data_IF_335383576012
#
_entry.id   IF_335383576012
#
_cell.length_a   1.000
_cell.length_b   1.000
_cell.length_c   1.000
_cell.angle_alpha   90.00
_cell.angle_beta   90.00
_cell.angle_gamma   90.00
#
_symmetry.space_group_name_H-M   'P 1'
#
loop_
_entity.id
_entity.type
_entity.pdbx_description
1 polymer ?
#
# COMPACT_ATOMS: atom_id res chain seq x y z
N UNK A 1 -7.20 -2.73 13.32
CA UNK A 1 -6.12 -1.92 12.88
C UNK A 1 -6.46 -1.48 11.26
N UNK A 2 -5.99 -0.70 10.09
CA UNK A 2 -6.65 -0.08 8.97
C UNK A 2 -5.69 0.68 8.65
N UNK A 3 -4.21 -0.23 8.28
CA UNK A 3 -3.01 0.62 6.81
C UNK A 3 -2.10 0.57 8.42
N UNK A 4 -0.94 -0.24 8.52
CA UNK A 4 0.07 0.10 8.64
C UNK A 4 1.29 0.95 7.67
N UNK A 5 2.11 1.55 7.83
CA UNK A 5 3.21 2.18 6.77
C UNK A 5 4.48 1.85 7.58
N UNK A 6 5.04 1.22 7.17
CA UNK A 6 6.38 0.95 7.85
C UNK A 6 7.67 1.01 7.06
N UNK A 7 9.21 1.23 7.09
CA UNK A 7 9.86 1.74 6.27
C UNK A 7 10.85 0.96 6.66
N UNK A 8 12.02 0.44 6.11
CA UNK A 8 13.15 -0.27 6.07
C UNK A 8 14.22 0.44 5.57
N UNK A 9 15.04 0.71 6.21
CA UNK A 9 16.29 1.75 5.85
C UNK A 9 16.92 1.21 4.99
N UNK A 10 17.37 -0.18 5.47
CA UNK A 10 18.68 -0.90 4.70
C UNK A 10 18.14 -1.68 3.70
N UNK A 11 16.96 -2.17 3.55
CA UNK A 11 16.41 -2.38 2.29
C UNK A 11 15.94 -1.68 1.07
N UNK A 12 15.85 0.34 1.72
CA UNK A 12 14.92 1.23 0.54
C UNK A 12 13.76 0.50 0.81
N UNK A 13 12.82 -0.16 1.46
CA UNK A 13 12.02 -0.66 1.48
C UNK A 13 10.69 -0.13 1.83
N UNK A 14 9.34 -0.17 1.65
CA UNK A 14 8.41 0.41 2.61
C UNK A 14 7.84 -0.95 2.46
N UNK A 15 7.14 -1.04 3.58
CA UNK A 15 5.91 -2.11 4.14
C UNK A 15 4.68 -1.47 4.61
N UNK A 16 3.62 -1.93 3.49
CA UNK A 16 1.81 -1.41 3.84
C UNK A 16 1.26 -2.25 4.21
N UNK A 17 0.64 -2.64 5.40
CA UNK A 17 -0.40 -3.58 5.84
C UNK A 17 -1.44 -3.02 5.93
N UNK A 18 -2.46 -3.61 5.27
CA UNK A 18 -3.86 -3.58 5.30
C UNK A 18 -4.65 -4.98 5.88
N UNK A 19 -5.16 -4.05 7.48
CA UNK A 19 -5.42 -5.11 7.88
C UNK A 19 -7.21 -4.58 8.66
N UNK A 20 -7.86 -5.78 8.75
CA UNK A 20 -9.33 -5.27 8.96
C UNK A 20 -9.93 -4.57 7.92
N UNK A 21 -11.31 -4.14 8.01
CA UNK A 21 -12.22 -3.14 7.02
C UNK A 21 -11.60 -1.97 6.53
N UNK A 22 -11.09 -1.57 5.47
CA UNK A 22 -10.21 -0.45 5.10
C UNK A 22 -11.24 0.11 4.17
N UNK A 23 -11.12 1.83 4.61
CA UNK A 23 -12.35 2.84 4.44
C UNK A 23 -11.30 3.79 3.08
N UNK A 24 -11.90 4.13 2.26
CA UNK A 24 -11.18 5.11 1.54
C UNK A 24 -11.24 6.43 1.56
N UNK A 25 -11.33 7.51 3.27
CA UNK A 25 -10.26 8.25 3.88
C UNK A 25 -9.19 7.78 4.52
N UNK A 26 -8.86 6.38 5.21
CA UNK A 26 -7.58 5.92 5.55
C UNK A 26 -6.74 5.73 4.48
N UNK A 27 -7.39 5.36 2.84
CA UNK A 27 -6.46 5.31 1.18
C UNK A 27 -6.10 6.69 1.20
N UNK A 28 -6.98 7.59 1.31
CA UNK A 28 -6.29 8.87 0.83
C UNK A 28 -5.66 9.56 2.17
N UNK A 29 -5.72 9.57 3.27
CA UNK A 29 -4.77 9.52 4.19
C UNK A 29 -3.30 8.99 3.59
N UNK A 30 -3.13 7.84 3.39
CA UNK A 30 -1.68 7.78 2.86
C UNK A 30 -1.30 8.15 1.66
N UNK A 31 -2.41 8.66 0.78
CA UNK A 31 -1.81 9.64 -0.31
C UNK A 31 -1.16 10.86 0.18
N UNK A 32 -1.79 11.70 1.28
CA UNK A 32 -2.22 12.92 1.93
C UNK A 32 -0.75 12.77 2.25
N UNK A 33 -0.26 11.60 3.45
CA UNK A 33 1.27 11.46 4.20
C UNK A 33 2.23 11.30 3.17
N UNK A 34 2.15 10.72 2.24
CA UNK A 34 3.21 10.07 0.96
C UNK A 34 3.67 11.74 0.35
N UNK A 35 2.41 12.49 -0.23
CA UNK A 35 2.93 13.62 -0.43
C UNK A 35 3.46 14.55 0.55
N UNK A 36 3.59 14.69 1.74
CA UNK A 36 4.29 15.63 2.67
C UNK A 36 5.68 14.98 3.14
N UNK A 37 5.73 13.42 2.97
CA UNK A 37 7.12 12.47 2.47
C UNK A 37 7.30 11.72 1.41
N UNK A 38 7.80 12.81 0.31
CA UNK A 38 8.08 12.32 -1.32
C UNK A 38 9.39 11.38 -1.09
N UNK A 39 10.44 11.23 0.20
CA UNK A 39 11.05 10.12 0.22
C UNK A 39 10.44 8.94 0.00
N UNK A 40 9.34 8.78 0.72
CA UNK A 40 9.15 7.22 1.19
C UNK A 40 8.31 6.87 -0.24
N UNK A 41 7.78 8.09 -1.19
CA UNK A 41 6.90 7.48 -2.41
C UNK A 41 8.11 6.97 -3.00
N UNK A 42 9.41 7.26 -3.10
CA UNK A 42 10.71 6.85 -3.96
C UNK A 42 11.04 5.32 -4.16
N UNK A 43 11.07 5.21 -2.62
CA UNK A 43 11.29 3.74 -2.32
C UNK A 43 10.37 2.62 -3.07
N UNK A 44 10.81 1.50 -3.14
CA UNK A 44 9.77 -0.06 -3.40
C UNK A 44 9.00 -0.06 -2.52
N UNK A 45 8.14 -0.60 -2.63
CA UNK A 45 7.03 -0.79 -1.82
C UNK A 45 6.30 -2.08 -2.07
N UNK A 46 6.37 -3.28 -0.79
CA UNK A 46 5.41 -4.37 -0.77
C UNK A 46 4.58 -4.21 0.18
N UNK A 47 3.13 -4.29 -0.59
CA UNK A 47 1.99 -3.90 0.10
C UNK A 47 1.23 -5.49 0.13
N UNK A 48 0.89 -5.71 1.74
CA UNK A 48 0.35 -6.79 1.77
C UNK A 48 -1.00 -6.62 2.68
N UNK A 49 -2.06 -7.07 2.18
CA UNK A 49 -3.24 -7.31 2.68
C UNK A 49 -3.67 -8.60 3.34
N UNK A 50 -3.32 -8.23 4.59
CA UNK A 50 -3.69 -9.35 5.41
C UNK A 50 -4.84 -10.53 5.43
N UNK A 51 -5.04 -11.32 5.73
CA UNK A 51 -6.10 -12.83 5.64
C UNK A 51 -7.12 -12.24 6.00
N UNK A 52 -7.70 -11.20 7.12
CA UNK A 52 -8.74 -10.13 7.45
C UNK A 52 -8.99 -8.77 6.84
N UNK A 53 -7.92 -8.75 5.98
CA UNK A 53 -7.85 -7.32 5.47
C UNK A 53 -9.44 -6.94 4.30
N UNK A 54 -10.11 -6.16 4.40
CA UNK A 54 -11.35 -5.93 3.74
C UNK A 54 -11.74 -4.38 3.23
N UNK A 55 -11.96 -4.64 1.93
CA UNK A 55 -12.16 -3.45 0.85
C UNK A 55 -13.88 -3.07 0.66
N UNK A 56 -14.68 -3.99 0.96
CA UNK A 56 -15.74 -3.96 0.42
C UNK A 56 -16.74 -2.83 0.88
N UNK A 57 -16.35 -2.13 1.69
CA UNK A 57 -16.82 -0.44 1.83
C UNK A 57 -16.82 0.60 1.28
N UNK A 58 -15.54 0.00 0.05
CA UNK A 58 -15.13 1.30 -0.62
C UNK A 58 -15.60 0.64 -2.23
N UNK A 59 -16.67 2.02 -2.87
CA UNK A 59 -17.29 1.51 -4.47
C UNK A 59 -15.61 1.93 -4.70
N UNK A 60 -15.69 1.26 -6.48
CA UNK A 60 -14.99 1.25 -7.76
C UNK A 60 -14.58 2.66 -8.10
N UNK A 61 -15.65 3.26 -8.53
CA UNK A 61 -15.42 4.89 -8.54
C UNK A 61 -14.80 5.23 -7.74
N UNK A 62 -14.45 4.78 -6.01
CA UNK A 62 -13.58 5.82 -5.20
C UNK A 62 -12.29 5.50 -5.41
N UNK A 63 -11.92 3.92 -5.80
CA UNK A 63 -10.85 4.21 -6.43
C UNK A 63 -10.51 4.81 -7.79
N UNK A 64 -10.80 5.07 -8.43
CA UNK A 64 -11.02 5.94 -9.47
C UNK A 64 -10.12 7.27 -9.12
N UNK A 65 -11.12 8.05 -8.57
CA UNK A 65 -11.06 9.33 -7.84
C UNK A 65 -9.20 9.15 -7.10
N UNK A 66 -9.18 7.84 -6.28
CA UNK A 66 -7.69 7.71 -5.92
C UNK A 66 -6.99 7.59 -6.61
N UNK A 67 -7.13 6.48 -7.59
CA UNK A 67 -5.53 7.05 -8.66
C UNK A 67 -5.30 8.39 -9.14
N UNK A 68 -6.76 8.64 -9.66
CA UNK A 68 -5.92 10.34 -10.48
C UNK A 68 -5.71 11.28 -9.18
N UNK A 69 -5.89 10.85 -7.95
CA UNK A 69 -5.15 11.71 -6.91
C UNK A 69 -3.41 11.36 -6.76
N UNK A 70 -3.08 9.91 -7.33
CA UNK A 70 -1.93 9.41 -6.76
C UNK A 70 -1.46 9.90 -8.53
N UNK A 71 -2.13 9.66 -9.44
CA UNK A 71 -1.07 10.14 -10.73
C UNK A 71 -0.89 11.64 -10.55
N UNK A 72 -1.71 12.47 -10.13
CA UNK A 72 -1.07 13.90 -9.84
C UNK A 72 0.11 14.06 -9.04
N UNK A 73 0.20 13.28 -7.79
CA UNK A 73 0.98 13.25 -6.95
C UNK A 73 2.69 12.49 -7.22
N UNK A 74 2.38 11.61 -8.00
CA UNK A 74 3.40 11.25 -8.97
C UNK A 74 4.11 12.19 -10.08
N UNK A 75 3.20 12.68 -10.88
CA UNK A 75 3.75 13.75 -12.13
C UNK A 75 4.27 14.86 -11.44
N UNK A 76 4.62 15.03 -10.24
CA UNK A 76 5.23 16.30 -9.45
C UNK A 76 6.71 15.49 -9.14
N UNK A 77 7.43 14.43 -9.05
CA UNK A 77 8.07 13.57 -8.62
C UNK A 77 9.24 13.36 -9.82
N UNK A 78 10.17 13.77 -9.75
CA UNK A 78 11.30 13.49 -10.23
C UNK A 78 12.08 11.96 -10.28
N UNK A 79 11.83 11.56 -10.73
CA UNK A 79 12.07 9.86 -10.95
C UNK A 79 13.38 9.28 -11.29
N UNK A 80 14.71 9.66 -10.69
CA UNK A 80 15.68 8.60 -12.08
C UNK A 80 15.41 7.46 -12.04
N UNK A 81 14.79 6.32 -11.43
CA UNK A 81 14.74 4.88 -11.89
C UNK A 81 13.30 4.57 -11.00
N UNK A 82 12.81 3.72 -12.22
CA UNK A 82 11.43 3.22 -12.00
C UNK A 82 11.37 2.50 -10.21
N UNK A 83 10.30 2.47 -9.83
CA UNK A 83 9.64 2.24 -8.38
C UNK A 83 8.69 0.89 -8.78
N UNK A 84 9.09 -0.38 -7.21
CA UNK A 84 8.04 -1.51 -7.65
C UNK A 84 7.40 -1.60 -6.64
N UNK A 85 6.16 -1.56 -6.76
CA UNK A 85 5.12 -2.02 -6.03
C UNK A 85 4.72 -3.22 -5.89
N UNK A 86 5.27 -4.25 -5.22
CA UNK A 86 4.32 -5.69 -5.42
C UNK A 86 3.10 -5.29 -4.40
N UNK A 87 2.41 -6.43 -4.18
CA UNK A 87 0.89 -6.89 -3.79
C UNK A 87 1.15 -7.98 -3.56
N UNK A 88 0.71 -8.59 -2.80
CA UNK A 88 0.20 -9.73 -2.06
C UNK A 88 -0.84 -9.60 -1.31
N UNK A 89 -2.11 -10.46 -1.48
CA UNK A 89 -3.35 -10.10 -1.02
C UNK A 89 -3.61 -11.85 -0.50
N UNK A 90 -3.78 -12.42 0.93
CA UNK A 90 -4.02 -12.90 1.47
C UNK A 90 -5.60 -13.36 1.62
N UNK A 91 -6.30 -12.15 1.54
CA UNK A 91 -7.66 -12.18 1.97
C UNK A 91 -8.70 -12.04 0.88
N UNK A 92 -9.36 -13.30 0.30
CA UNK A 92 -10.36 -13.58 -0.50
C UNK A 92 -11.33 -12.75 -0.86
N UNK A 93 -11.84 -11.51 -0.27
CA UNK A 93 -12.78 -11.02 -0.02
C UNK A 93 -12.24 -9.81 -0.35
N UNK A 94 -10.93 -9.14 -0.15
CA UNK A 94 -10.64 -8.32 -0.65
C UNK A 94 -9.81 -8.06 -2.15
N UNK A 95 -9.82 -9.56 -2.94
CA UNK A 95 -9.46 -9.63 -4.04
C UNK A 95 -10.03 -9.30 -5.05
N UNK A 96 -11.06 -8.87 -5.34
CA UNK A 96 -11.85 -8.08 -5.89
C UNK A 96 -11.55 -6.63 -6.56
N UNK A 97 -11.14 -5.63 -5.17
CA UNK A 97 -10.72 -4.23 -5.00
C UNK A 97 -9.64 -4.61 -5.28
N UNK A 98 -8.33 -5.49 -4.89
CA UNK A 98 -7.25 -5.79 -5.19
C UNK A 98 -7.27 -5.33 -6.95
N UNK A 99 -7.68 -6.45 -7.54
CA UNK A 99 -7.93 -6.67 -8.90
C UNK A 99 -7.96 -5.53 -9.81
N UNK A 100 -9.37 -4.98 -9.27
CA UNK A 100 -9.50 -3.66 -9.87
C UNK A 100 -8.72 -2.76 -9.85
N UNK A 101 -7.95 -2.32 -8.71
CA UNK A 101 -7.15 -1.49 -8.59
C UNK A 101 -5.63 -1.68 -9.30
N UNK A 102 -5.46 -3.09 -9.68
CA UNK A 102 -4.53 -3.33 -10.24
C UNK A 102 -4.51 -3.87 -11.90
N UNK A 103 -5.98 -4.00 -12.41
CA UNK A 103 -6.13 -4.72 -13.64
C UNK A 103 -6.23 -3.46 -14.48
N UNK A 104 -7.13 -2.55 -14.55
CA UNK A 104 -8.17 -1.67 -15.37
C UNK A 104 -6.79 -0.34 -16.03
N UNK A 105 -5.80 -0.25 -14.79
CA UNK A 105 -5.03 0.73 -15.20
C UNK A 105 -3.65 1.16 -15.61
N UNK A 106 -3.29 2.07 -16.32
CA UNK A 106 -1.75 2.79 -16.66
C UNK A 106 -0.99 3.18 -15.26
N UNK A 107 -0.74 2.10 -14.71
CA UNK A 107 0.45 2.12 -13.30
C UNK A 107 1.77 2.54 -13.70
N UNK A 108 1.77 2.10 -14.52
CA UNK A 108 3.41 2.06 -15.37
C UNK A 108 3.68 3.91 -15.98
N UNK A 109 2.84 4.41 -16.83
CA UNK A 109 2.57 5.53 -17.40
C UNK A 109 2.27 6.82 -16.11
N UNK A 110 0.97 6.09 -15.41
CA UNK A 110 0.38 7.52 -14.73
C UNK A 110 1.22 7.18 -13.18
N UNK A 111 2.00 6.49 -12.68
CA UNK A 111 2.42 6.23 -11.41
C UNK A 111 4.17 6.14 -11.28
N UNK A 112 4.83 6.29 -12.52
CA UNK A 112 5.89 5.57 -12.74
C UNK A 112 6.18 4.71 -11.68
N UNK A 113 5.19 3.29 -11.79
CA UNK A 113 5.72 2.35 -10.81
C UNK A 113 4.89 1.16 -11.99
N UNK A 114 6.62 -0.03 -11.63
CA UNK A 114 5.85 -1.52 -12.39
C UNK A 114 5.05 -2.01 -10.92
N UNK A 115 3.72 -2.07 -11.32
CA UNK A 115 3.23 -2.99 -10.44
C UNK A 115 2.88 -4.14 -10.77
N UNK A 116 2.40 -5.00 -9.37
CA UNK A 116 2.41 -6.41 -9.77
C UNK A 116 1.80 -7.19 -8.29
N UNK A 117 1.06 -8.08 -8.97
CA UNK A 117 0.25 -8.82 -7.23
C UNK A 117 0.95 -10.48 -7.64
N UNK A 118 1.48 -10.67 -7.23
CA UNK A 118 2.02 -12.39 -6.51
C UNK A 118 1.07 -12.99 -5.29
N UNK A 119 1.37 -14.40 -5.25
CA UNK A 119 0.88 -15.59 -4.79
C UNK A 119 1.38 -15.59 -3.50
N UNK A 120 2.98 -15.60 -3.40
CA UNK A 120 3.15 -15.70 -2.42
C UNK A 120 4.57 -14.77 -1.79
N UNK A 121 4.85 -14.42 -0.59
CA UNK A 121 6.35 -13.43 0.19
C UNK A 121 7.03 -13.69 -0.81
N UNK A 122 7.76 -14.91 -1.40
CA UNK A 122 8.93 -15.38 -1.93
C UNK A 122 8.83 -14.96 -3.13
N UNK A 123 7.70 -14.91 -4.16
CA UNK A 123 8.12 -14.28 -5.47
C UNK A 123 7.72 -12.80 -5.46
N UNK A 124 7.25 -11.85 -4.44
CA UNK A 124 6.68 -10.71 -4.12
C UNK A 124 8.13 -10.45 -3.79
N UNK A 125 8.96 -11.15 -3.04
CA UNK A 125 10.60 -10.49 -2.64
C UNK A 125 11.39 -10.73 -3.41
N UNK A 126 11.08 -11.85 -4.52
CA UNK A 126 12.44 -12.29 -5.80
C UNK A 126 12.15 -11.16 -6.96
N UNK A 127 10.78 -10.74 -7.35
CA UNK A 127 10.73 -9.63 -8.34
C UNK A 127 11.41 -8.26 -7.91
N UNK A 128 11.26 -8.06 -5.99
CA UNK A 128 11.89 -7.03 -5.69
C UNK A 128 13.28 -6.98 -5.52
N UNK A 129 14.13 -7.94 -6.18
CA UNK A 129 15.28 -8.32 -6.56
C UNK A 129 15.97 -8.67 -4.60
N UNK A 130 15.26 -8.64 -3.55
CA UNK A 130 15.17 -8.92 -2.10
C UNK A 130 16.15 -10.36 -1.95
N UNK A 131 17.20 -10.35 -1.27
CA UNK A 131 17.83 -11.63 -1.05
C UNK A 131 16.92 -12.38 0.13
N UNK A 132 17.32 -13.83 0.35
CA UNK A 132 16.65 -14.72 1.11
C UNK A 132 16.96 -14.36 2.76
N UNK A 133 17.79 -13.80 2.68
CA UNK A 133 17.82 -13.37 4.38
C UNK A 133 16.89 -11.98 4.40
N UNK A 134 16.44 -11.49 3.51
CA UNK A 134 15.74 -10.10 3.55
C UNK A 134 14.18 -10.58 3.97
N UNK A 135 13.75 -11.82 3.05
CA UNK A 135 12.11 -12.54 3.49
C UNK A 135 12.26 -12.59 4.74
N UNK A 136 13.18 -13.27 5.22
CA UNK A 136 12.75 -13.92 6.92
C UNK A 136 12.82 -12.43 7.35
N UNK A 137 13.62 -11.10 7.49
CA UNK A 137 13.54 -10.05 8.13
C UNK A 137 11.99 -9.36 7.63
N UNK A 138 11.82 -9.32 6.44
CA UNK A 138 10.01 -9.10 6.13
C UNK A 138 8.86 -9.99 6.91
N UNK A 139 9.43 -10.75 7.11
CA UNK A 139 8.47 -12.18 7.72
C UNK A 139 7.97 -11.49 9.45
N UNK A 140 9.04 -11.23 9.73
CA UNK A 140 9.62 -10.97 11.68
C UNK A 140 8.95 -9.40 11.80
N UNK A 141 9.13 -8.48 10.47
CA UNK A 141 9.08 -7.16 10.35
C UNK A 141 10.35 -6.62 11.05
N UNK A 142 11.63 -7.39 10.87
CA UNK A 142 12.69 -6.91 11.54
C UNK A 142 13.52 -5.89 10.69
N UNK A 143 13.77 -4.69 11.58
CA UNK A 143 13.99 -3.18 10.80
C UNK A 143 13.34 -2.25 10.33
N UNK A 144 11.86 -2.96 10.15
CA UNK A 144 10.91 -1.67 9.58
C UNK A 144 9.95 -1.09 10.60
N UNK A 145 10.43 0.10 10.88
CA UNK A 145 9.95 1.34 11.76
C UNK A 145 8.78 1.56 11.31
N UNK A 146 7.73 1.85 12.23
CA UNK A 146 6.63 2.10 12.12
C UNK A 146 6.97 4.08 11.64
N UNK A 147 6.43 4.29 10.56
CA UNK A 147 6.45 5.68 10.14
C UNK A 147 5.00 6.13 9.88
N UNK A 148 4.04 5.33 9.78
CA UNK A 148 2.61 6.08 10.08
C UNK A 148 1.38 5.22 10.31
N UNK A 149 0.65 5.02 10.64
CA UNK A 149 -0.83 4.57 10.93
C UNK A 149 -1.78 5.33 10.84
N UNK A 150 -3.10 4.27 9.85
CA UNK A 150 -3.98 5.21 9.99
C UNK A 150 -5.24 4.29 10.29
N UNK A 151 -6.06 4.76 11.21
CA UNK A 151 -7.02 4.00 11.59
C UNK A 151 -8.32 4.68 11.64
N UNK A 152 -9.42 3.72 11.68
CA UNK A 152 -10.71 3.89 11.31
C UNK A 152 -11.48 5.29 12.60
N UNK A 153 -11.42 6.49 12.28
CA UNK A 153 -12.41 7.24 12.77
C UNK A 153 -13.44 6.50 13.56
N UNK A 154 -13.17 6.33 14.82
CA UNK A 154 -14.46 5.81 15.93
C UNK A 154 -15.69 6.68 15.82
N UNK A 155 -16.74 6.25 15.26
CA UNK A 155 -18.06 7.12 15.15
C UNK A 155 -17.94 8.05 16.72
N UNK A 156 -18.37 9.40 16.98
CA UNK A 156 -18.45 9.56 18.60
C UNK A 156 -20.10 9.50 18.73
N UNK A 157 -19.62 9.06 20.29
CA UNK A 157 -20.10 8.39 21.43
C UNK A 157 -21.20 9.68 21.31
N UNK A 158 -22.86 8.67 21.09
CA UNK A 158 -23.70 9.62 21.30
C UNK A 158 -23.72 10.02 22.50
N UNK A 159 -24.25 10.99 23.14
CA UNK A 159 -24.34 11.25 24.38
C UNK A 159 -25.36 10.67 24.91
N UNK A 160 -26.22 10.33 25.45
CA UNK A 160 -27.74 10.13 25.88
C UNK A 160 -27.84 11.28 26.45
N UNK A 161 -28.68 11.94 26.28
CA UNK A 161 -29.85 12.86 26.70
C UNK A 161 -30.43 12.43 27.46
#
# INVERSE_FOLDING_TARGET
>A
MTIRLAHNKALELNLVEYSDVVTIDQLKAIAAYGARHPNFLKCDTLNLVTPDGDFSSIAFAELDGLFTRYAKLYARLDFQIYRRSAWLCLSPTAQSHVGYWLGERDLKGALSSAVRQFSTLTEACDWLLLAAADIAAIERRDGFAEIARFERASAPRALAT
#
